data_IF_590690847243
#
_entry.id   IF_590690847243
#
_cell.length_a   1.000
_cell.length_b   1.000
_cell.length_c   1.000
_cell.angle_alpha   90.00
_cell.angle_beta   90.00
_cell.angle_gamma   90.00
#
_symmetry.space_group_name_H-M   'P 1'
#
loop_
_entity.id
_entity.type
_entity.pdbx_description
1 polymer ?
#
# COMPACT_ATOMS: atom_id res chain seq x y z
N UNK A 1 -60.29 -33.34 -19.22
CA UNK A 1 -59.67 -33.62 -19.77
C UNK A 1 -59.34 -32.26 -20.54
N UNK A 2 -57.86 -31.74 -19.79
CA UNK A 2 -56.59 -30.23 -20.93
C UNK A 2 -57.11 -31.16 -22.23
N UNK A 3 -56.90 -30.30 -23.46
CA UNK A 3 -56.45 -31.17 -24.99
C UNK A 3 -54.79 -31.07 -24.68
N UNK A 4 -54.26 -31.81 -25.04
CA UNK A 4 -52.63 -31.40 -25.53
C UNK A 4 -52.15 -30.32 -25.60
N UNK A 5 -53.13 -29.12 -26.75
CA UNK A 5 -52.67 -28.09 -27.38
C UNK A 5 -52.94 -26.84 -25.82
N UNK A 6 -53.85 -27.13 -25.20
CA UNK A 6 -54.34 -26.77 -24.09
C UNK A 6 -53.35 -26.61 -23.10
N UNK A 7 -52.60 -27.89 -22.83
CA UNK A 7 -51.28 -28.32 -21.76
C UNK A 7 -49.98 -27.64 -22.12
N UNK A 8 -49.54 -27.37 -23.34
CA UNK A 8 -48.85 -26.80 -24.05
C UNK A 8 -48.64 -25.67 -23.79
N UNK A 9 -49.69 -24.87 -24.04
CA UNK A 9 -49.96 -23.68 -23.35
C UNK A 9 -49.79 -23.30 -22.12
N UNK A 10 -50.53 -23.86 -21.50
CA UNK A 10 -49.99 -23.36 -20.35
C UNK A 10 -48.65 -23.91 -19.77
N UNK A 11 -48.08 -24.96 -19.82
CA UNK A 11 -46.60 -25.40 -19.75
C UNK A 11 -46.02 -23.91 -20.10
N UNK A 12 -46.40 -23.44 -21.68
CA UNK A 12 -45.43 -22.40 -22.28
C UNK A 12 -45.47 -20.92 -21.23
N UNK A 13 -46.88 -20.94 -20.36
CA UNK A 13 -46.84 -19.57 -19.42
C UNK A 13 -46.37 -19.55 -18.35
N UNK A 14 -46.55 -20.99 -18.02
CA UNK A 14 -45.67 -21.17 -16.31
C UNK A 14 -44.25 -20.85 -16.54
N UNK A 15 -43.91 -21.54 -18.12
CA UNK A 15 -42.37 -21.58 -17.70
C UNK A 15 -41.73 -19.86 -18.15
N UNK A 16 -42.51 -18.88 -19.20
CA UNK A 16 -42.20 -17.41 -19.13
C UNK A 16 -42.85 -16.62 -17.84
N UNK A 17 -43.53 -17.31 -17.16
CA UNK A 17 -43.77 -16.94 -15.69
C UNK A 17 -42.89 -17.06 -14.97
N UNK A 18 -42.06 -18.49 -14.99
CA UNK A 18 -40.87 -18.39 -13.90
C UNK A 18 -39.48 -18.09 -14.18
N UNK A 19 -39.73 -17.74 -15.21
CA UNK A 19 -38.34 -16.63 -16.19
C UNK A 19 -38.26 -15.35 -15.56
N UNK A 20 -39.57 -14.76 -15.16
CA UNK A 20 -39.36 -13.25 -14.39
C UNK A 20 -39.09 -13.54 -12.97
N UNK A 21 -39.10 -14.55 -12.24
CA UNK A 21 -38.92 -15.28 -11.12
C UNK A 21 -37.27 -15.73 -10.75
N UNK A 22 -36.66 -15.38 -11.76
CA UNK A 22 -35.43 -15.97 -11.65
C UNK A 22 -33.82 -14.35 -11.87
N UNK A 23 -35.02 -13.60 -11.37
CA UNK A 23 -33.89 -12.38 -11.31
C UNK A 23 -33.81 -12.47 -9.97
N UNK A 24 -32.36 -13.07 -9.83
CA UNK A 24 -31.72 -12.84 -8.79
C UNK A 24 -31.70 -11.72 -7.86
N UNK A 25 -32.33 -11.34 -6.98
CA UNK A 25 -32.23 -9.94 -6.33
C UNK A 25 -30.63 -10.23 -6.38
N UNK A 26 -29.84 -9.46 -6.65
CA UNK A 26 -28.25 -9.22 -6.65
C UNK A 26 -28.78 -8.68 -4.99
N UNK A 27 -27.95 -9.05 -4.34
CA UNK A 27 -28.03 -8.55 -2.83
C UNK A 27 -26.69 -7.13 -3.15
N UNK A 28 -27.69 -6.02 -3.03
CA UNK A 28 -26.89 -5.09 -3.35
C UNK A 28 -26.14 -5.00 -1.69
N UNK A 29 -24.56 -5.98 -1.93
CA UNK A 29 -23.86 -5.72 -0.73
C UNK A 29 -23.98 -4.00 -0.73
N UNK A 30 -24.18 -3.17 0.48
CA UNK A 30 -24.20 -2.06 0.58
C UNK A 30 -22.82 -1.59 -0.02
N UNK A 31 -23.12 -0.50 -1.42
CA UNK A 31 -21.91 0.11 -1.76
C UNK A 31 -21.92 0.09 0.19
N UNK A 32 -20.26 0.42 -0.47
CA UNK A 32 -19.49 0.84 0.93
C UNK A 32 -19.31 2.19 0.88
N UNK A 33 -20.20 2.76 1.49
CA UNK A 33 -20.34 4.30 1.57
C UNK A 33 -18.73 4.83 1.78
N UNK A 34 -18.01 5.52 1.22
CA UNK A 34 -16.37 5.68 1.31
C UNK A 34 -17.15 6.86 2.42
N UNK A 35 -17.04 6.32 3.56
CA UNK A 35 -16.83 6.91 4.86
C UNK A 35 -15.91 8.08 4.67
N UNK A 36 -16.32 9.43 5.00
CA UNK A 36 -15.12 10.49 4.61
C UNK A 36 -13.54 10.87 5.36
N UNK A 37 -13.58 9.19 5.64
CA UNK A 37 -12.14 8.78 6.44
C UNK A 37 -11.95 7.44 5.98
N UNK A 38 -11.65 7.18 4.68
CA UNK A 38 -10.95 6.28 4.60
C UNK A 38 -9.12 6.15 4.83
N UNK A 39 -9.26 5.99 6.00
CA UNK A 39 -7.86 6.25 7.14
C UNK A 39 -6.85 5.49 5.68
N UNK A 40 -6.10 6.69 5.79
CA UNK A 40 -4.43 5.90 5.03
C UNK A 40 -4.20 4.95 6.22
N UNK A 41 -3.12 3.84 5.45
CA UNK A 41 -2.73 2.94 6.35
C UNK A 41 -2.25 3.27 7.47
N UNK A 42 -2.36 2.75 8.47
CA UNK A 42 -1.53 3.04 9.97
C UNK A 42 0.07 2.78 9.76
N UNK A 43 0.61 1.73 8.96
CA UNK A 43 1.31 1.42 9.23
C UNK A 43 2.56 1.86 7.65
N UNK A 44 2.43 2.88 7.46
CA UNK A 44 2.81 3.28 5.60
C UNK A 44 3.69 4.34 5.96
N UNK A 45 4.82 4.10 6.02
CA UNK A 45 5.58 5.61 6.00
C UNK A 45 6.37 6.27 4.87
N UNK A 46 6.20 7.43 4.24
CA UNK A 46 6.77 8.02 2.93
C UNK A 46 8.00 8.85 3.18
N UNK A 47 9.60 8.05 2.67
CA UNK A 47 10.70 9.20 3.17
C UNK A 47 10.90 9.79 1.46
N UNK A 48 11.19 10.88 1.80
CA UNK A 48 11.40 12.05 0.39
C UNK A 48 13.08 12.41 1.15
N UNK A 49 13.60 12.63 0.12
CA UNK A 49 15.22 13.25 0.07
C UNK A 49 14.76 14.55 -0.93
N UNK A 50 15.47 15.73 0.29
CA UNK A 50 15.07 17.00 -0.96
C UNK A 50 16.19 17.30 -1.96
N UNK A 51 15.57 18.00 -2.84
CA UNK A 51 16.68 18.20 -4.23
C UNK A 51 18.01 18.91 -3.48
N UNK A 52 17.64 20.23 -2.56
CA UNK A 52 19.22 20.89 -2.47
C UNK A 52 19.53 21.27 -1.16
N UNK A 53 18.25 20.52 -0.02
CA UNK A 53 18.81 20.63 1.34
C UNK A 53 19.14 19.46 1.77
N UNK A 54 20.22 19.67 2.78
CA UNK A 54 20.90 18.37 3.14
C UNK A 54 19.56 17.39 4.27
N UNK A 55 17.95 17.41 4.00
CA UNK A 55 17.31 16.88 4.38
C UNK A 55 16.71 15.52 4.38
N UNK A 56 16.59 14.62 5.03
CA UNK A 56 14.89 13.70 5.39
C UNK A 56 13.91 14.13 5.25
N UNK A 57 12.63 13.87 4.71
CA UNK A 57 11.07 13.90 5.56
C UNK A 57 10.64 12.76 5.36
N UNK A 58 10.31 12.40 6.63
CA UNK A 58 9.02 11.21 6.75
C UNK A 58 8.02 11.92 7.35
N UNK A 59 6.96 11.45 6.64
CA UNK A 59 5.71 11.36 6.83
C UNK A 59 4.74 10.31 6.96
N UNK A 60 4.22 10.34 8.02
CA UNK A 60 3.07 9.09 8.71
C UNK A 60 1.71 10.14 8.05
N UNK A 61 1.19 9.18 6.97
CA UNK A 61 -0.16 9.38 6.31
C UNK A 61 -1.13 9.44 7.02
N UNK A 62 -1.32 8.33 8.16
CA UNK A 62 -2.33 8.26 8.76
C UNK A 62 -2.48 9.26 9.60
N UNK A 63 -1.99 9.99 10.76
CA UNK A 63 -1.61 10.89 11.21
C UNK A 63 -1.31 12.44 10.70
N UNK A 64 -0.99 12.66 9.51
CA UNK A 64 -0.59 13.92 8.75
C UNK A 64 1.10 14.13 9.38
N UNK A 65 1.52 13.84 10.86
CA UNK A 65 2.63 14.23 11.18
C UNK A 65 4.00 13.99 10.03
N UNK A 66 4.82 15.19 10.13
CA UNK A 66 5.55 15.49 9.10
C UNK A 66 7.10 15.44 9.93
N UNK A 67 8.16 14.49 9.79
CA UNK A 67 9.35 14.19 10.77
C UNK A 67 10.48 15.07 9.62
N UNK A 68 11.76 15.60 10.34
CA UNK A 68 12.64 15.65 9.27
C UNK A 68 14.04 15.63 9.78
N UNK A 69 14.75 14.98 9.50
CA UNK A 69 15.88 14.15 9.49
C UNK A 69 17.39 15.01 8.90
N UNK A 70 18.55 15.23 9.41
CA UNK A 70 19.58 15.76 9.07
C UNK A 70 19.94 14.58 8.08
N UNK A 71 20.63 14.75 7.23
CA UNK A 71 21.07 13.96 5.64
C UNK A 71 22.41 14.41 5.52
N UNK A 72 23.37 13.44 5.05
CA UNK A 72 24.71 14.05 4.96
C UNK A 72 24.90 15.45 3.60
N UNK A 73 23.83 14.96 2.84
CA UNK A 73 23.73 15.05 1.20
C UNK A 73 22.70 15.30 0.73
N UNK A 74 22.02 16.69 -0.29
CA UNK A 74 21.39 16.64 -0.80
C UNK A 74 20.65 15.38 -1.75
N UNK A 75 19.53 14.95 -2.53
CA UNK A 75 19.37 14.54 -3.44
C UNK A 75 19.89 13.15 -3.30
N UNK A 76 19.68 12.67 -2.22
CA UNK A 76 19.53 11.14 -2.06
C UNK A 76 18.68 10.33 -2.96
N UNK A 77 19.00 9.02 -3.86
CA UNK A 77 18.10 8.21 -3.79
C UNK A 77 18.01 6.72 -3.25
N UNK A 78 16.35 6.74 -2.64
CA UNK A 78 15.93 6.45 -1.67
C UNK A 78 15.41 4.81 -2.34
N UNK A 79 15.60 3.82 -1.52
CA UNK A 79 15.43 2.26 -1.76
C UNK A 79 14.74 1.72 -0.61
N UNK A 80 13.25 1.28 -0.45
CA UNK A 80 13.19 0.45 0.65
C UNK A 80 13.54 -0.81 0.22
N UNK A 81 14.06 -1.33 1.44
CA UNK A 81 14.28 -3.18 1.67
C UNK A 81 12.99 -3.69 1.58
N UNK A 82 13.08 -5.15 1.17
CA UNK A 82 12.11 -6.04 0.95
C UNK A 82 11.30 -6.13 2.54
N UNK A 83 12.30 -6.40 3.23
CA UNK A 83 11.47 -5.98 4.90
C UNK A 83 10.63 -4.74 5.30
N UNK A 84 10.75 -3.68 4.58
CA UNK A 84 10.03 -2.80 4.17
C UNK A 84 10.42 -1.82 5.93
N UNK A 85 11.08 -2.47 6.62
CA UNK A 85 11.53 -1.78 7.73
C UNK A 85 12.65 -0.46 7.62
N UNK A 86 13.70 -1.16 6.56
CA UNK A 86 14.74 0.20 6.18
C UNK A 86 14.68 0.53 5.00
N UNK A 87 15.54 2.25 4.88
CA UNK A 87 15.44 2.25 3.82
C UNK A 87 17.13 2.61 2.88
N UNK A 88 17.85 2.32 2.19
CA UNK A 88 19.20 2.68 1.81
C UNK A 88 18.70 3.80 1.14
N UNK A 89 19.64 4.91 1.59
CA UNK A 89 19.78 6.08 1.39
C UNK A 89 21.24 6.19 0.19
N UNK A 90 20.95 6.51 -0.71
CA UNK A 90 22.51 6.49 -1.78
C UNK A 90 22.44 7.82 -2.43
N UNK A 91 24.07 8.39 -2.21
CA UNK A 91 24.35 9.43 -1.78
C UNK A 91 25.78 9.00 -3.37
N UNK A 92 24.98 8.42 -4.57
CA UNK A 92 25.83 8.09 -5.51
C UNK A 92 26.78 9.60 -6.08
N UNK A 93 27.19 10.45 -6.03
CA UNK A 93 28.15 11.55 -6.23
C UNK A 93 28.91 11.54 -5.63
N UNK A 94 29.01 10.79 -3.78
CA UNK A 94 29.39 10.61 -2.58
C UNK A 94 30.46 9.13 -2.66
N UNK A 95 30.10 8.58 -3.28
CA UNK A 95 30.23 7.19 -3.19
C UNK A 95 29.77 6.33 -1.57
N UNK A 96 28.66 6.93 -1.36
CA UNK A 96 28.46 6.73 0.12
C UNK A 96 27.17 6.16 -0.02
N UNK A 97 26.31 5.11 0.81
CA UNK A 97 25.51 4.42 1.48
C UNK A 97 25.22 4.98 2.40
N UNK A 98 23.40 5.08 2.96
CA UNK A 98 23.30 5.05 4.61
C UNK A 98 21.89 4.56 4.88
N UNK A 99 21.71 3.88 5.78
CA UNK A 99 20.51 3.53 5.79
C UNK A 99 19.22 3.66 6.99
N UNK A 100 17.89 3.72 6.62
CA UNK A 100 17.10 4.91 7.46
C UNK A 100 16.78 3.47 8.24
N UNK A 101 16.28 3.65 9.37
CA UNK A 101 15.03 2.79 10.27
C UNK A 101 13.77 3.34 10.11
N UNK A 102 12.81 3.30 9.79
CA UNK A 102 11.88 3.57 9.88
C UNK A 102 10.83 2.96 11.07
N UNK A 103 11.68 1.88 11.96
CA UNK A 103 11.01 1.32 13.14
C UNK A 103 10.02 0.45 13.28
N UNK A 104 9.43 0.28 11.77
CA UNK A 104 8.28 -0.67 11.72
C UNK A 104 8.85 -1.98 11.54
N UNK A 105 8.51 -3.17 12.12
CA UNK A 105 8.74 -4.06 11.65
C UNK A 105 7.16 -4.98 11.11
N UNK A 106 7.86 -5.79 9.82
CA UNK A 106 6.43 -6.47 8.93
C UNK A 106 6.29 -8.09 9.68
N UNK A 107 5.66 -8.57 10.43
CA UNK A 107 5.28 -9.62 10.62
C UNK A 107 4.09 -10.68 9.44
N UNK A 108 4.12 -11.10 9.94
CA UNK A 108 3.25 -12.42 8.86
C UNK A 108 2.07 -11.85 9.14
N UNK A 109 1.04 -11.63 10.04
CA UNK A 109 -0.07 -11.29 10.50
C UNK A 109 0.05 -9.89 11.33
N UNK A 110 0.79 -8.94 11.73
CA UNK A 110 0.45 -7.93 12.40
C UNK A 110 2.02 -6.99 11.64
N UNK A 111 2.01 -5.84 12.15
CA UNK A 111 3.21 -4.70 12.39
C UNK A 111 3.40 -4.58 13.94
N UNK A 112 4.82 -4.47 14.06
CA UNK A 112 5.23 -3.97 15.47
C UNK A 112 5.64 -2.46 15.08
N UNK A 113 5.58 -1.52 16.03
CA UNK A 113 6.45 -0.37 16.38
C UNK A 113 7.61 -0.39 17.24
N UNK A 114 8.77 -0.76 16.84
CA UNK A 114 9.86 -1.39 17.28
C UNK A 114 10.90 -0.02 18.45
N UNK A 115 10.72 1.12 17.33
CA UNK A 115 11.51 2.49 18.07
C UNK A 115 10.88 3.62 16.83
N UNK A 116 11.16 4.94 17.43
CA UNK A 116 10.89 6.05 16.66
C UNK A 116 12.14 6.02 15.26
N UNK A 117 11.62 6.39 14.20
CA UNK A 117 12.40 6.56 12.95
C UNK A 117 14.02 7.51 13.32
N UNK A 118 14.67 6.57 12.85
CA UNK A 118 15.99 7.14 12.75
C UNK A 118 16.64 6.65 12.08
N UNK A 119 18.09 7.25 11.94
CA UNK A 119 19.27 6.60 11.46
C UNK A 119 19.83 5.10 11.59
N UNK A 120 19.88 4.48 11.14
CA UNK A 120 20.70 3.02 11.17
C UNK A 120 21.99 3.01 11.78
N UNK A 121 22.98 2.38 12.43
CA UNK A 121 24.44 2.58 12.53
C UNK A 121 25.10 1.46 10.97
N UNK A 122 24.09 1.63 9.85
CA UNK A 122 24.85 0.67 8.55
C UNK A 122 25.39 2.50 7.33
N UNK A 123 26.48 1.84 7.35
CA UNK A 123 27.22 2.61 6.39
C UNK A 123 27.97 2.22 5.29
N UNK A 124 28.19 2.06 4.33
CA UNK A 124 28.71 1.75 3.08
C UNK A 124 29.25 2.72 2.51
N UNK A 125 31.15 2.80 1.68
CA UNK A 125 31.55 3.67 0.59
C UNK A 125 31.97 2.72 -0.32
N UNK A 126 32.21 3.18 -1.44
CA UNK A 126 32.30 2.45 -2.88
C UNK A 126 31.91 3.37 -3.65
N UNK A 127 33.17 2.56 -5.11
CA UNK A 127 33.39 3.40 -5.90
C UNK A 127 31.89 2.91 -6.99
N UNK A 128 31.45 3.33 -7.72
CA UNK A 128 30.64 3.18 -8.88
C UNK A 128 30.96 1.68 -9.72
N UNK A 129 30.00 0.89 -10.20
CA UNK A 129 28.90 0.73 -9.74
C UNK A 129 27.95 0.29 -8.60
N UNK A 130 27.10 1.03 -7.90
CA UNK A 130 26.19 0.48 -6.79
C UNK A 130 24.99 -0.07 -7.33
N UNK A 131 25.43 -1.57 -6.50
CA UNK A 131 24.04 -2.53 -6.72
C UNK A 131 23.43 -2.42 -5.38
N UNK A 132 22.30 -2.22 -5.44
CA UNK A 132 21.33 -2.12 -4.62
C UNK A 132 20.29 -3.39 -4.84
N UNK A 133 20.35 -4.63 -3.85
CA UNK A 133 18.92 -5.65 -3.84
C UNK A 133 18.85 -5.72 -2.49
N UNK A 134 17.09 -5.80 -2.59
CA UNK A 134 17.03 -6.41 -1.46
C UNK A 134 16.27 -8.18 -1.30
#
# INVERSE_FOLDING_TARGET
>A
MLSKNNLKKTAMLIVVAAAFAACKKDNVQPEETPTAAAKEFKYVRLLTADETSNKLTLIDPSTAAVSSFDAKFPLANLYATSSGRYASVLYGAQNLVEVFDSGLASHVDHVDVLNNPKWASITATGIKPTHFKT
#
